data_IF_421729703053
#
_entry.id   IF_421729703053
#
_cell.length_a   1.000
_cell.length_b   1.000
_cell.length_c   1.000
_cell.angle_alpha   90.00
_cell.angle_beta   90.00
_cell.angle_gamma   90.00
#
_symmetry.space_group_name_H-M   'P 1'
#
loop_
_entity.id
_entity.type
_entity.pdbx_description
1 polymer ?
#
# COMPACT_ATOMS: atom_id res chain seq x y z
N UNK A 1 13.92 42.21 14.22
CA UNK A 1 13.36 41.27 13.29
C UNK A 1 13.08 39.83 13.94
N UNK A 2 14.81 39.56 14.36
CA UNK A 2 15.13 38.26 14.92
C UNK A 2 14.58 37.99 15.81
N UNK A 3 13.51 38.60 16.88
CA UNK A 3 13.39 38.62 18.24
C UNK A 3 11.87 38.23 18.01
N UNK A 4 11.04 38.53 17.05
CA UNK A 4 9.46 38.08 16.64
C UNK A 4 9.49 36.47 15.45
N UNK A 5 10.91 36.47 14.90
CA UNK A 5 10.91 34.89 14.20
C UNK A 5 10.69 34.00 15.29
N UNK A 6 11.33 34.38 16.61
CA UNK A 6 11.63 33.53 17.27
C UNK A 6 10.37 33.24 18.82
N UNK A 7 9.63 34.45 18.51
CA UNK A 7 8.51 34.30 19.39
C UNK A 7 6.98 33.51 18.13
N UNK A 8 7.28 33.70 17.12
CA UNK A 8 6.17 33.14 16.05
C UNK A 8 6.40 31.63 15.74
N UNK A 9 7.43 31.44 16.00
CA UNK A 9 7.87 30.01 15.72
C UNK A 9 8.33 29.42 14.12
N UNK A 10 8.44 30.37 13.35
CA UNK A 10 8.46 30.70 11.57
C UNK A 10 9.89 30.07 12.06
N UNK A 11 10.38 28.59 11.90
CA UNK A 11 11.31 28.81 10.56
C UNK A 11 11.15 29.02 9.52
N UNK A 12 12.31 29.80 8.96
CA UNK A 12 12.23 29.96 7.77
C UNK A 12 11.75 28.47 6.46
N UNK A 13 11.00 29.01 6.48
CA UNK A 13 11.38 28.02 5.04
C UNK A 13 11.53 28.56 3.60
N UNK A 14 12.62 27.87 3.70
CA UNK A 14 13.91 28.35 2.37
C UNK A 14 13.14 27.91 1.35
N UNK A 15 12.57 28.81 -0.11
CA UNK A 15 11.97 28.67 -1.20
C UNK A 15 13.02 27.67 -1.56
N UNK A 16 12.47 26.15 -2.19
CA UNK A 16 12.49 25.41 -2.41
C UNK A 16 12.73 23.57 -1.59
N UNK A 17 12.31 23.92 -0.58
CA UNK A 17 12.30 23.01 -0.06
C UNK A 17 10.95 22.16 -0.22
N UNK A 18 11.22 20.97 -1.33
CA UNK A 18 10.04 20.12 -1.62
C UNK A 18 9.80 19.21 -0.25
N UNK A 19 8.91 19.41 -0.22
CA UNK A 19 8.44 18.21 1.07
C UNK A 19 7.25 17.40 0.20
N UNK A 20 7.93 16.00 0.88
CA UNK A 20 7.75 14.95 0.30
C UNK A 20 6.05 14.73 1.18
N UNK A 21 5.33 14.21 0.39
CA UNK A 21 3.72 14.07 1.24
C UNK A 21 3.93 12.62 2.36
N UNK A 22 5.29 11.98 2.16
CA UNK A 22 5.90 10.97 3.14
C UNK A 22 6.77 11.52 4.24
N UNK A 23 7.08 13.24 4.37
CA UNK A 23 7.90 13.62 5.55
C UNK A 23 6.62 13.52 6.60
N UNK A 24 7.58 13.19 7.62
CA UNK A 24 7.00 13.25 9.17
C UNK A 24 6.36 14.52 9.57
N UNK A 25 7.12 15.51 9.29
CA UNK A 25 6.86 17.08 9.66
C UNK A 25 5.36 17.77 8.84
N UNK A 26 5.32 16.95 7.80
CA UNK A 26 4.11 17.27 6.95
C UNK A 26 2.81 16.52 7.29
N UNK A 27 2.99 15.55 7.96
CA UNK A 27 2.25 14.30 8.08
C UNK A 27 1.69 14.96 9.65
N UNK A 28 2.55 15.42 10.31
CA UNK A 28 2.17 15.93 11.67
C UNK A 28 1.23 17.48 11.16
N UNK A 29 1.37 18.60 10.44
CA UNK A 29 1.18 19.27 10.33
C UNK A 29 -0.77 19.36 9.79
N UNK A 30 -0.67 18.34 9.14
CA UNK A 30 -1.84 17.88 8.16
C UNK A 30 -3.15 17.25 9.18
N UNK A 31 -2.54 16.98 10.56
CA UNK A 31 -2.96 16.29 11.91
C UNK A 31 -3.40 15.00 11.37
N UNK A 32 -2.97 14.06 10.39
CA UNK A 32 -3.06 13.00 9.91
C UNK A 32 -2.30 11.79 10.81
N UNK A 33 -1.22 12.16 11.43
CA UNK A 33 -0.50 10.88 12.67
C UNK A 33 -1.33 10.91 14.25
N UNK A 34 -2.31 12.05 14.38
CA UNK A 34 -3.12 11.68 15.69
C UNK A 34 -4.61 12.09 15.23
N UNK A 35 -5.44 10.79 15.29
CA UNK A 35 -7.04 11.04 15.07
C UNK A 35 -7.39 12.12 16.44
N UNK A 36 -8.44 12.28 16.16
CA UNK A 36 -9.01 13.23 17.09
C UNK A 36 -9.22 12.54 18.62
N UNK A 37 -8.86 11.04 18.52
CA UNK A 37 -9.25 10.56 19.80
C UNK A 37 -7.44 10.29 20.30
N UNK A 38 -6.50 11.31 19.97
CA UNK A 38 -4.90 11.32 20.09
C UNK A 38 -4.15 9.77 19.67
N UNK A 39 -5.03 8.93 19.18
CA UNK A 39 -4.16 7.26 18.63
C UNK A 39 -3.65 7.71 17.13
N UNK A 40 -2.46 7.45 16.95
CA UNK A 40 -1.84 7.54 15.78
C UNK A 40 -1.96 6.05 15.20
N UNK A 41 -2.78 6.49 13.83
CA UNK A 41 -3.59 6.06 13.00
C UNK A 41 -1.79 5.42 12.24
N UNK A 42 -1.80 3.84 12.17
CA UNK A 42 -0.71 3.19 11.22
C UNK A 42 -1.36 1.85 11.13
N UNK A 43 -0.34 1.61 9.78
CA UNK A 43 -1.43 0.39 9.18
C UNK A 43 -1.76 -1.03 10.57
N UNK A 44 -1.16 -1.38 11.90
CA UNK A 44 -1.09 -1.92 12.66
C UNK A 44 -1.90 -1.37 13.17
N UNK A 45 -2.38 -0.55 13.70
CA UNK A 45 -3.67 -0.25 14.86
C UNK A 45 -4.96 0.42 13.56
N UNK A 46 -4.96 0.24 12.07
CA UNK A 46 -6.01 0.20 11.28
C UNK A 46 -6.44 -1.34 11.60
N UNK A 47 -5.23 -2.08 11.52
CA UNK A 47 -6.07 -3.64 11.41
C UNK A 47 -6.39 -3.49 12.64
N UNK A 48 -6.39 -3.84 13.70
CA UNK A 48 -7.18 -3.83 15.01
C UNK A 48 -8.35 -3.42 14.88
N UNK A 49 -8.74 -2.80 13.84
CA UNK A 49 -10.15 -2.33 13.57
C UNK A 49 -11.04 -3.32 13.18
N UNK A 50 -11.78 -3.92 13.57
CA UNK A 50 -12.63 -5.12 13.06
C UNK A 50 -12.93 -5.22 11.31
N UNK A 51 -13.96 -3.73 11.25
CA UNK A 51 -14.03 -2.92 9.77
C UNK A 51 -12.77 -3.06 8.89
N UNK A 52 -11.65 -3.00 9.22
CA UNK A 52 -10.74 -2.40 8.42
C UNK A 52 -10.02 -3.84 7.82
N UNK A 53 -10.03 -4.92 9.01
CA UNK A 53 -9.60 -6.13 9.27
C UNK A 53 -10.55 -6.92 7.60
N UNK A 54 -12.05 -6.68 7.99
CA UNK A 54 -12.84 -7.29 7.36
C UNK A 54 -12.66 -7.17 5.92
N UNK A 55 -12.77 -5.79 5.91
CA UNK A 55 -12.63 -4.80 4.47
C UNK A 55 -11.20 -5.03 3.20
N UNK A 56 -10.25 -5.74 4.72
CA UNK A 56 -9.38 -6.06 3.61
C UNK A 56 -9.03 -8.06 3.61
N UNK A 57 -9.50 -8.34 4.09
CA UNK A 57 -9.88 -9.68 4.24
C UNK A 57 -10.51 -10.20 2.75
N UNK A 58 -11.97 -9.32 2.83
CA UNK A 58 -13.04 -9.57 2.10
C UNK A 58 -11.80 -9.02 0.57
N UNK A 59 -11.14 -8.03 0.45
CA UNK A 59 -10.88 -7.98 -0.97
C UNK A 59 -9.48 -9.10 -1.38
N UNK A 60 -8.51 -9.33 -0.45
CA UNK A 60 -7.63 -9.83 -0.62
C UNK A 60 -8.37 -11.44 -0.68
N UNK A 61 -9.57 -12.60 -0.26
CA UNK A 61 -9.99 -13.11 -0.83
C UNK A 61 -10.93 -13.23 -2.22
N UNK A 62 -11.26 -12.19 -2.49
CA UNK A 62 -11.92 -11.76 -4.00
C UNK A 62 -10.88 -11.91 -5.07
N UNK A 63 -9.56 -11.46 -4.89
CA UNK A 63 -8.63 -11.49 -5.31
C UNK A 63 -8.07 -12.35 -5.59
N UNK A 64 -7.54 -12.99 -4.97
CA UNK A 64 -7.29 -14.41 -5.13
C UNK A 64 -8.07 -15.52 -5.60
N UNK A 65 -8.86 -14.93 -5.52
CA UNK A 65 -10.23 -16.40 -6.30
C UNK A 65 -10.02 -16.37 -7.69
N UNK A 66 -9.54 -14.40 -7.93
CA UNK A 66 -9.89 -14.48 -9.78
C UNK A 66 -8.70 -15.20 -10.38
N UNK A 67 -8.74 -15.69 -11.79
CA UNK A 67 -7.91 -15.72 -12.09
C UNK A 67 -6.62 -15.03 -13.11
N UNK A 68 -5.64 -15.41 -12.43
CA UNK A 68 -4.46 -14.36 -12.91
C UNK A 68 -3.53 -15.09 -14.13
N UNK A 69 -3.60 -14.43 -15.00
CA UNK A 69 -3.06 -14.98 -16.93
C UNK A 69 -1.90 -14.01 -17.20
N UNK A 70 -1.02 -14.20 -18.01
CA UNK A 70 0.21 -13.39 -18.40
C UNK A 70 0.05 -13.66 -19.31
N UNK A 71 -0.09 -12.69 -20.25
CA UNK A 71 -0.36 -11.61 -21.74
C UNK A 71 1.04 -11.05 -21.79
N UNK A 72 1.16 -11.51 -23.31
CA UNK A 72 2.37 -10.55 -24.24
C UNK A 72 1.20 -9.93 -25.28
N UNK A 73 1.87 -8.67 -25.27
CA UNK A 73 1.37 -7.58 -26.82
C UNK A 73 1.94 -7.74 -27.76
N UNK A 74 1.89 -8.56 -29.11
CA UNK A 74 2.42 -9.05 -30.28
C UNK A 74 2.03 -7.73 -31.13
N UNK A 75 1.69 -7.36 -30.65
CA UNK A 75 1.20 -5.48 -32.29
C UNK A 75 -0.08 -6.09 -32.81
N UNK A 76 -0.65 -7.31 -32.46
CA UNK A 76 -2.02 -7.19 -33.24
C UNK A 76 -3.12 -8.03 -31.77
N UNK A 77 -2.52 -7.67 -30.73
CA UNK A 77 -3.55 -8.14 -29.44
C UNK A 77 -2.69 -8.71 -28.32
N UNK A 78 -3.31 -9.11 -27.39
CA UNK A 78 -3.24 -9.28 -26.38
C UNK A 78 -3.41 -11.29 -26.28
N UNK A 79 -1.79 -11.88 -26.33
CA UNK A 79 -1.65 -13.18 -26.25
C UNK A 79 -1.53 -13.75 -25.09
N UNK A 80 -2.22 -14.69 -24.64
CA UNK A 80 -1.49 -15.40 -23.55
C UNK A 80 -0.93 -15.86 -23.22
N UNK A 81 0.91 -16.31 -22.78
CA UNK A 81 1.82 -16.92 -22.15
C UNK A 81 1.67 -17.90 -21.28
N UNK A 82 1.25 -19.09 -21.95
CA UNK A 82 0.93 -20.05 -20.53
C UNK A 82 2.18 -20.37 -20.43
N UNK A 83 3.26 -20.53 -21.25
CA UNK A 83 4.88 -20.86 -20.80
C UNK A 83 5.51 -19.83 -20.32
N UNK A 84 5.12 -18.92 -20.20
CA UNK A 84 5.73 -17.87 -19.16
C UNK A 84 5.67 -18.08 -17.78
N UNK A 85 7.19 -18.53 -17.40
CA UNK A 85 7.76 -19.02 -15.80
C UNK A 85 6.92 -18.40 -14.83
N UNK A 86 6.35 -17.18 -15.01
CA UNK A 86 5.42 -15.77 -14.20
C UNK A 86 3.61 -16.97 -14.23
N UNK A 87 3.43 -17.32 -15.03
CA UNK A 87 2.34 -18.17 -15.22
C UNK A 87 2.06 -19.37 -14.46
N UNK A 88 3.46 -20.04 -14.41
CA UNK A 88 3.07 -21.06 -13.47
C UNK A 88 3.09 -21.00 -12.17
N UNK A 89 3.70 -19.77 -11.20
CA UNK A 89 3.71 -18.69 -10.40
C UNK A 89 2.53 -18.49 -10.14
N UNK A 90 1.44 -18.00 -11.29
CA UNK A 90 0.60 -17.40 -10.93
C UNK A 90 -0.89 -18.26 -10.55
N UNK A 91 -0.45 -19.23 -11.80
CA UNK A 91 -1.66 -20.37 -11.76
C UNK A 91 -1.61 -21.70 -10.89
N UNK A 92 -0.28 -22.14 -10.61
CA UNK A 92 0.47 -23.68 -10.39
C UNK A 92 0.70 -23.27 -8.84
N UNK A 93 1.78 -24.17 -8.49
CA UNK A 93 2.53 -24.19 -7.10
C UNK A 93 3.74 -23.04 -6.91
N UNK A 94 3.51 -22.11 -6.79
CA UNK A 94 4.22 -20.78 -6.21
C UNK A 94 5.50 -21.33 -5.73
N UNK A 95 5.27 -22.13 -4.35
CA UNK A 95 6.46 -22.82 -4.01
C UNK A 95 5.38 -23.99 -3.14
N UNK A 96 6.30 -24.77 -2.06
CA UNK A 96 5.90 -25.75 -1.47
C UNK A 96 5.22 -25.97 -0.13
N UNK A 97 4.90 -24.60 0.07
CA UNK A 97 3.94 -24.57 1.46
C UNK A 97 2.84 -23.63 0.63
N UNK A 98 2.84 -23.49 -0.20
CA UNK A 98 1.01 -22.66 -0.57
C UNK A 98 0.72 -22.58 -2.22
N UNK A 99 -0.50 -22.82 -1.65
CA UNK A 99 -1.07 -22.94 -3.14
C UNK A 99 -1.16 -21.24 -4.08
N UNK A 100 -1.61 -21.22 -5.39
CA UNK A 100 -1.94 -20.17 -6.12
C UNK A 100 -2.24 -19.25 -5.57
N UNK A 101 -3.54 -19.75 -4.85
CA UNK A 101 -4.84 -18.60 -4.19
C UNK A 101 -4.36 -17.97 -3.44
N UNK A 102 -3.62 -18.93 -2.09
CA UNK A 102 -2.85 -18.02 -0.99
C UNK A 102 -1.77 -17.08 -1.04
N UNK A 103 -1.19 -17.65 -2.49
CA UNK A 103 -0.19 -16.31 -2.80
C UNK A 103 -0.34 -15.53 -3.21
N UNK A 104 -1.52 -15.10 -3.97
CA UNK A 104 -2.65 -14.18 -4.76
C UNK A 104 -2.75 -13.36 -3.72
N UNK A 105 -3.98 -14.41 -2.26
CA UNK A 105 -4.45 -13.71 -1.39
C UNK A 105 -3.28 -12.63 -0.51
N UNK A 106 -2.13 -13.42 -0.33
CA UNK A 106 -1.07 -12.50 0.38
C UNK A 106 -0.41 -11.13 -0.21
N UNK A 107 -0.41 -11.80 -1.64
CA UNK A 107 0.52 -10.50 -2.26
C UNK A 107 -0.94 -8.90 -2.21
N UNK A 108 -1.76 -9.22 -2.69
CA UNK A 108 -2.93 -8.30 -2.47
C UNK A 108 -3.69 -7.93 -0.67
N UNK A 109 -3.32 -8.67 0.12
CA UNK A 109 -3.07 -8.46 1.75
C UNK A 109 -1.98 -7.51 1.63
N UNK A 110 -0.53 -7.90 1.34
CA UNK A 110 0.57 -6.75 1.29
C UNK A 110 0.16 -6.07 0.72
N UNK A 111 -0.27 -5.21 0.04
CA UNK A 111 -0.51 -4.16 -1.42
C UNK A 111 -1.31 -3.67 -0.35
N UNK A 112 -2.30 -4.03 0.15
CA UNK A 112 -3.93 -3.32 0.95
C UNK A 112 -3.12 -2.67 1.83
N UNK A 113 -2.35 -3.42 2.90
CA UNK A 113 -1.36 -2.60 3.90
C UNK A 113 -0.19 -1.66 3.66
N UNK A 114 0.47 -1.99 2.83
CA UNK A 114 1.84 -1.24 2.41
C UNK A 114 1.66 0.31 1.88
N UNK A 115 0.02 0.60 1.09
CA UNK A 115 -0.44 1.83 0.66
C UNK A 115 0.23 1.95 -0.79
#
# INVERSE_FOLDING_TARGET
MKLLDRILGRKNMEAGATYSLLDSAFGKWLGGVAGYAGKTANTTTAMTLSAAFACNRILAETMGCLPWHVYSDDGRGNVQQADHPLAEVLTGTPNADQTSVEFREAITLGLTQAG
#
